data_IF_507363143178
#
_entry.id   IF_507363143178
#
_cell.length_a   1.000
_cell.length_b   1.000
_cell.length_c   1.000
_cell.angle_alpha   90.00
_cell.angle_beta   90.00
_cell.angle_gamma   90.00
#
_symmetry.space_group_name_H-M   'P 1'
#
loop_
_entity.id
_entity.type
_entity.pdbx_description
1 polymer ?
#
# COMPACT_ATOMS: atom_id res chain seq x y z
N UNK A 1 -30.32 -24.41 12.78
CA UNK A 1 -29.49 -25.24 12.22
C UNK A 1 -28.62 -24.98 10.77
N UNK A 2 -27.51 -24.65 11.99
CA UNK A 2 -25.97 -24.00 10.69
C UNK A 2 -25.48 -24.84 10.22
N UNK A 3 -24.83 -24.88 8.97
CA UNK A 3 -23.74 -25.17 9.25
C UNK A 3 -22.70 -24.27 8.52
N UNK A 4 -21.68 -24.30 9.10
CA UNK A 4 -20.57 -23.56 8.69
C UNK A 4 -19.10 -24.56 7.99
N UNK A 5 -19.25 -24.15 6.82
CA UNK A 5 -18.36 -24.77 6.31
C UNK A 5 -16.86 -24.02 5.99
N UNK A 6 -15.67 -24.89 6.97
CA UNK A 6 -14.85 -24.02 6.72
C UNK A 6 -13.66 -24.93 5.68
N UNK A 7 -12.90 -24.36 4.97
CA UNK A 7 -12.13 -24.45 4.20
C UNK A 7 -11.01 -24.20 4.43
N UNK A 8 -9.84 -25.28 4.63
CA UNK A 8 -8.47 -25.91 5.00
C UNK A 8 -8.01 -26.11 3.32
N UNK A 9 -6.60 -25.12 3.49
CA UNK A 9 -5.51 -25.21 2.70
C UNK A 9 -4.21 -25.65 3.21
N UNK A 10 -4.26 -26.85 2.97
CA UNK A 10 -2.94 -27.73 3.44
C UNK A 10 -1.57 -27.75 1.91
N UNK A 11 -0.37 -26.94 2.41
CA UNK A 11 0.35 -27.66 1.77
C UNK A 11 1.84 -27.72 2.58
N UNK A 12 2.68 -28.90 2.38
CA UNK A 12 3.70 -29.93 2.78
C UNK A 12 4.65 -29.49 1.93
N UNK A 13 5.80 -29.21 2.46
CA UNK A 13 6.96 -29.78 2.45
C UNK A 13 7.62 -29.75 1.06
N UNK A 14 9.11 -29.68 0.56
CA UNK A 14 10.67 -29.80 1.61
C UNK A 14 11.48 -29.27 0.20
N UNK A 15 12.49 -29.06 1.21
CA UNK A 15 14.00 -29.83 0.44
C UNK A 15 15.01 -29.01 1.11
N UNK A 16 16.22 -29.43 1.77
CA UNK A 16 17.36 -28.97 2.06
C UNK A 16 18.84 -29.64 0.68
N UNK A 17 19.64 -28.83 0.61
CA UNK A 17 20.87 -29.15 0.21
C UNK A 17 22.51 -28.35 0.94
N UNK A 18 22.75 -29.01 1.97
CA UNK A 18 23.90 -27.97 2.51
C UNK A 18 24.93 -28.21 1.34
N UNK A 19 26.19 -26.97 1.55
CA UNK A 19 27.83 -27.99 1.34
C UNK A 19 28.59 -26.31 2.40
N UNK A 20 29.45 -26.98 2.69
CA UNK A 20 30.46 -25.77 3.38
C UNK A 20 31.49 -26.14 2.57
N UNK A 21 32.40 -24.67 2.44
CA UNK A 21 34.16 -25.22 2.30
C UNK A 21 35.12 -23.56 2.91
N UNK A 22 35.87 -24.70 3.48
CA UNK A 22 37.13 -24.11 4.11
C UNK A 22 38.17 -23.50 3.20
N UNK A 23 38.89 -22.56 3.62
CA UNK A 23 40.54 -22.09 3.50
C UNK A 23 40.73 -20.84 3.89
N UNK A 24 41.85 -21.07 5.42
CA UNK A 24 42.77 -20.82 5.65
C UNK A 24 44.01 -20.30 4.27
N UNK A 25 44.62 -18.96 4.47
CA UNK A 25 45.87 -18.61 3.93
C UNK A 25 45.99 -18.00 5.59
N UNK A 26 46.99 -18.50 5.85
CA UNK A 26 48.27 -17.93 6.87
C UNK A 26 49.56 -17.13 5.69
N UNK A 27 49.81 -16.11 6.44
CA UNK A 27 51.77 -15.38 5.82
C UNK A 27 51.18 -13.98 5.99
N UNK A 28 52.83 -13.42 6.58
CA UNK A 28 53.85 -13.60 6.97
C UNK A 28 53.94 -12.30 7.84
N UNK A 29 55.20 -12.47 8.83
CA UNK A 29 56.06 -11.19 9.75
C UNK A 29 57.01 -10.82 9.27
N UNK A 30 57.86 -10.02 8.81
CA UNK A 30 58.99 -9.61 9.06
C UNK A 30 59.83 -8.59 10.17
N UNK A 31 60.22 -9.48 11.27
CA UNK A 31 61.03 -8.33 12.17
C UNK A 31 62.67 -7.31 11.11
N UNK A 32 63.45 -6.49 10.86
CA UNK A 32 63.89 -6.41 12.32
C UNK A 32 64.43 -4.61 11.91
N UNK A 33 64.40 -3.33 12.44
CA UNK A 33 66.17 -3.19 12.84
C UNK A 33 65.30 -1.88 13.21
N UNK A 34 66.34 -2.33 14.71
CA UNK A 34 67.00 -1.08 15.86
C UNK A 34 67.68 -0.28 15.27
N UNK A 35 68.21 1.11 15.39
CA UNK A 35 69.46 0.93 16.48
C UNK A 35 69.12 2.81 16.94
N UNK A 36 69.47 2.66 18.47
CA UNK A 36 70.17 3.90 19.51
C UNK A 36 69.84 4.50 19.42
N UNK A 37 69.82 4.49 21.38
CA UNK A 37 69.26 5.78 21.67
C UNK A 37 69.80 7.06 22.28
N UNK A 38 68.97 7.85 22.92
CA UNK A 38 70.13 8.73 23.69
C UNK A 38 68.86 9.12 24.97
N UNK A 39 69.66 9.00 26.24
CA UNK A 39 68.46 9.17 27.38
C UNK A 39 68.60 10.79 28.02
N UNK A 40 67.14 11.27 27.72
CA UNK A 40 66.69 11.95 29.03
C UNK A 40 66.09 12.42 29.88
N UNK A 41 65.94 12.65 30.91
CA UNK A 41 65.30 12.31 31.91
C UNK A 41 64.23 13.50 32.05
N UNK A 42 63.39 12.71 32.88
CA UNK A 42 61.91 13.77 32.85
C UNK A 42 61.40 14.91 33.05
N UNK A 43 61.33 15.78 33.05
CA UNK A 43 60.26 17.31 33.76
C UNK A 43 58.91 16.87 34.08
N UNK A 44 58.36 16.99 35.00
CA UNK A 44 57.29 16.87 35.46
C UNK A 44 56.17 17.87 34.75
N UNK A 45 54.89 16.48 34.02
CA UNK A 45 54.36 17.16 33.52
C UNK A 45 52.91 17.36 33.97
N UNK A 46 52.58 18.63 34.22
CA UNK A 46 51.26 18.97 35.25
C UNK A 46 50.45 18.37 34.16
N UNK A 47 49.38 17.64 34.88
CA UNK A 47 48.42 16.59 34.24
C UNK A 47 47.45 17.37 34.39
N UNK A 48 47.04 18.01 33.32
CA UNK A 48 46.20 18.70 32.85
C UNK A 48 44.79 17.69 32.21
N UNK A 49 43.99 17.32 33.35
CA UNK A 49 42.60 16.77 32.52
C UNK A 49 42.34 16.98 31.07
N UNK A 50 42.18 15.52 30.65
CA UNK A 50 42.38 15.56 28.95
C UNK A 50 40.69 16.22 29.03
N UNK A 51 40.62 16.66 27.82
CA UNK A 51 39.22 17.18 27.54
C UNK A 51 38.15 16.24 27.57
N UNK A 52 37.41 16.37 27.68
CA UNK A 52 36.46 15.71 27.80
C UNK A 52 35.45 15.44 26.77
N UNK A 53 36.19 14.79 25.70
CA UNK A 53 35.11 14.57 24.50
C UNK A 53 33.77 14.76 24.42
N UNK A 54 33.11 15.32 23.39
CA UNK A 54 31.34 15.08 23.40
C UNK A 54 31.20 13.14 23.55
N UNK A 55 30.40 12.96 24.42
CA UNK A 55 30.35 11.53 24.11
C UNK A 55 28.52 11.44 23.87
N UNK A 56 28.38 10.71 23.02
CA UNK A 56 27.22 10.40 22.47
C UNK A 56 26.39 9.55 23.48
N UNK A 57 25.36 9.21 24.15
CA UNK A 57 24.37 8.70 25.17
C UNK A 57 23.43 7.66 24.76
N UNK A 58 23.69 6.72 25.45
CA UNK A 58 22.72 5.33 24.97
C UNK A 58 21.06 5.69 25.74
N UNK A 59 20.43 5.43 24.64
CA UNK A 59 18.89 5.73 24.37
C UNK A 59 18.69 4.03 25.36
N UNK A 60 18.30 4.46 26.66
CA UNK A 60 17.73 3.03 27.18
C UNK A 60 16.16 2.49 26.95
N UNK A 61 15.43 3.77 26.84
CA UNK A 61 14.03 3.03 26.43
C UNK A 61 13.17 4.06 25.33
N UNK A 62 12.43 3.81 24.76
CA UNK A 62 11.77 4.47 23.40
C UNK A 62 10.17 3.92 23.65
N UNK A 63 9.18 4.80 23.68
CA UNK A 63 7.92 5.03 23.84
C UNK A 63 7.06 6.02 23.25
N UNK A 64 6.81 5.12 22.21
CA UNK A 64 5.32 5.68 21.87
C UNK A 64 3.99 5.68 22.76
N UNK A 65 3.54 7.32 23.39
CA UNK A 65 2.64 7.04 23.93
C UNK A 65 1.02 6.33 23.71
N UNK A 66 0.89 6.07 24.19
CA UNK A 66 -0.65 5.06 24.13
C UNK A 66 -2.02 6.34 23.30
N UNK A 67 -2.24 5.85 22.21
CA UNK A 67 -2.77 6.99 21.66
C UNK A 67 -2.42 8.21 21.01
N UNK A 68 -1.38 8.32 21.30
CA UNK A 68 -0.67 9.44 20.26
C UNK A 68 0.55 9.15 19.05
N UNK A 69 -0.07 8.66 18.19
CA UNK A 69 1.28 8.43 17.20
C UNK A 69 1.82 8.74 16.61
N UNK A 70 2.26 10.24 16.33
CA UNK A 70 2.85 11.17 16.36
C UNK A 70 3.89 11.66 17.58
N UNK A 71 3.73 10.90 18.90
CA UNK A 71 4.88 11.47 19.50
C UNK A 71 5.76 10.23 19.77
N UNK A 72 7.08 10.56 20.24
CA UNK A 72 7.81 9.41 21.53
C UNK A 72 8.21 10.01 22.28
N UNK A 73 8.51 9.29 23.44
CA UNK A 73 9.01 9.68 24.55
C UNK A 73 10.70 8.73 24.85
N UNK A 74 11.77 9.18 24.42
CA UNK A 74 12.83 9.21 24.52
C UNK A 74 13.32 9.09 26.64
N UNK A 75 14.02 7.74 26.49
CA UNK A 75 14.87 8.00 27.94
C UNK A 75 16.09 7.46 27.48
N UNK A 76 17.22 7.96 28.37
CA UNK A 76 18.15 8.19 28.03
C UNK A 76 19.32 8.24 29.58
N UNK A 77 20.38 7.86 29.19
CA UNK A 77 21.15 7.65 30.96
C UNK A 77 22.88 6.94 30.73
N UNK A 78 23.87 7.17 31.11
CA UNK A 78 24.88 6.88 31.36
C UNK A 78 25.65 6.84 32.99
N UNK A 79 26.47 5.36 33.28
CA UNK A 79 26.56 5.15 34.45
C UNK A 79 27.34 5.89 35.56
N UNK A 80 26.86 5.64 36.57
CA UNK A 80 27.37 5.93 38.09
C UNK A 80 27.72 7.52 38.42
N UNK A 81 28.65 8.05 37.85
CA UNK A 81 29.32 9.12 38.08
C UNK A 81 29.06 10.71 37.54
N UNK A 82 27.61 10.27 36.40
CA UNK A 82 27.39 11.68 35.69
C UNK A 82 26.37 12.48 36.81
N UNK A 83 26.59 12.57 38.21
CA UNK A 83 25.30 12.73 38.87
C UNK A 83 25.82 14.18 39.47
N UNK A 84 26.92 14.78 39.04
CA UNK A 84 27.50 16.22 39.88
C UNK A 84 27.92 17.14 38.77
N UNK A 85 27.45 16.84 37.49
CA UNK A 85 27.62 18.31 36.41
C UNK A 85 26.07 17.88 36.09
N UNK A 86 25.74 20.09 35.94
CA UNK A 86 24.73 20.41 35.43
C UNK A 86 24.74 20.18 33.55
N UNK A 87 24.76 18.79 33.22
CA UNK A 87 24.58 18.22 31.96
C UNK A 87 23.22 19.05 30.86
N UNK A 88 23.35 19.39 29.45
CA UNK A 88 22.70 19.73 28.77
C UNK A 88 22.25 18.44 27.87
N UNK A 89 21.64 18.22 27.36
CA UNK A 89 21.52 16.49 26.59
C UNK A 89 20.78 17.60 25.03
N UNK A 90 21.79 17.44 23.90
CA UNK A 90 20.90 17.72 22.48
C UNK A 90 20.45 15.78 22.13
N UNK A 91 19.14 16.22 21.57
CA UNK A 91 18.24 15.46 20.94
C UNK A 91 17.96 15.68 19.46
N UNK A 92 18.79 14.32 18.07
CA UNK A 92 18.74 14.87 17.41
C UNK A 92 17.70 13.42 16.79
N UNK A 93 17.39 14.11 15.79
CA UNK A 93 16.00 13.34 14.96
C UNK A 93 15.50 13.77 13.50
N UNK A 94 15.61 12.54 12.91
CA UNK A 94 15.14 13.27 11.43
C UNK A 94 14.79 11.85 10.64
N UNK A 95 13.85 12.17 9.44
CA UNK A 95 13.56 10.77 8.85
C UNK A 95 14.31 10.66 7.58
N UNK A 96 15.15 12.03 7.54
CA UNK A 96 16.28 11.81 5.62
C UNK A 96 17.42 12.23 6.67
N UNK A 97 18.35 11.36 5.62
CA UNK A 97 19.78 11.50 5.88
C UNK A 97 20.53 12.97 5.97
N UNK A 98 20.98 13.28 6.94
CA UNK A 98 22.03 14.39 7.43
C UNK A 98 21.27 15.66 8.23
N UNK A 99 20.00 14.75 8.86
CA UNK A 99 18.92 15.39 9.64
C UNK A 99 19.77 15.23 10.95
N UNK A 100 20.55 14.38 11.92
CA UNK A 100 21.33 14.02 12.86
C UNK A 100 22.44 14.88 12.81
N UNK A 101 22.89 15.80 11.74
CA UNK A 101 23.98 17.07 11.65
C UNK A 101 23.68 17.81 13.36
N UNK A 102 22.73 18.44 13.61
CA UNK A 102 22.62 19.19 14.75
C UNK A 102 21.34 18.75 15.51
N UNK A 103 21.30 19.04 16.78
CA UNK A 103 19.99 18.82 17.66
C UNK A 103 19.43 19.90 17.69
N UNK A 104 17.86 18.99 17.33
CA UNK A 104 16.44 19.33 16.96
C UNK A 104 16.44 19.76 18.75
N UNK A 105 16.47 19.11 19.61
CA UNK A 105 15.86 20.55 20.86
C UNK A 105 17.11 19.51 21.70
N UNK A 106 16.66 20.44 22.61
CA UNK A 106 18.17 20.49 23.81
C UNK A 106 16.90 20.22 25.57
N UNK A 107 17.67 19.71 26.41
CA UNK A 107 17.28 19.40 27.06
C UNK A 107 18.16 19.19 28.86
N UNK A 108 18.16 19.79 29.82
CA UNK A 108 19.08 18.98 30.73
C UNK A 108 18.14 17.69 31.55
N UNK A 109 17.45 17.16 31.13
CA UNK A 109 16.40 15.89 31.72
C UNK A 109 16.82 14.64 31.19
N UNK A 110 16.81 13.26 31.79
CA UNK A 110 16.98 12.51 31.02
C UNK A 110 16.02 11.53 30.34
N UNK A 111 14.89 12.66 29.96
CA UNK A 111 14.02 12.41 28.67
C UNK A 111 13.40 13.23 28.06
N UNK A 112 12.72 13.20 27.10
CA UNK A 112 12.18 14.05 26.65
C UNK A 112 10.79 13.60 25.82
N UNK A 113 9.85 14.44 25.50
CA UNK A 113 8.63 13.90 24.68
C UNK A 113 8.93 14.80 23.34
N UNK A 114 9.29 14.18 21.95
CA UNK A 114 9.18 14.64 21.15
C UNK A 114 7.73 14.82 20.20
N UNK A 115 6.98 15.59 19.64
CA UNK A 115 5.72 15.42 19.65
C UNK A 115 6.06 16.21 17.72
N UNK A 116 4.62 16.39 17.34
CA UNK A 116 4.31 16.80 15.83
C UNK A 116 5.18 15.80 14.45
N UNK A 117 5.24 14.75 15.17
CA UNK A 117 6.41 13.34 14.12
C UNK A 117 5.49 13.12 12.58
N UNK A 118 5.69 13.48 11.93
CA UNK A 118 5.47 12.71 10.77
C UNK A 118 4.57 11.09 11.03
N UNK A 119 3.48 10.45 11.01
CA UNK A 119 2.85 9.51 10.88
C UNK A 119 3.60 8.45 10.34
N UNK A 120 3.19 7.08 10.73
CA UNK A 120 4.00 6.15 9.59
C UNK A 120 5.36 6.37 8.89
N UNK A 121 6.06 6.93 9.61
CA UNK A 121 7.51 7.18 9.07
C UNK A 121 8.66 7.11 10.03
N UNK A 122 9.26 6.46 9.88
CA UNK A 122 10.76 5.97 10.03
C UNK A 122 11.67 6.96 10.02
N UNK A 123 11.58 7.30 11.45
CA UNK A 123 12.92 8.36 12.00
C UNK A 123 14.08 7.52 12.79
N UNK A 124 14.89 8.29 12.65
CA UNK A 124 16.64 8.23 13.57
C UNK A 124 16.61 9.07 14.67
N UNK A 125 16.73 8.22 16.26
CA UNK A 125 17.26 9.30 17.11
C UNK A 125 18.44 8.98 17.76
N UNK A 126 18.96 9.94 18.05
CA UNK A 126 20.28 10.02 18.85
C UNK A 126 20.48 10.70 19.97
N UNK A 127 21.06 10.57 20.97
CA UNK A 127 21.54 11.92 22.19
C UNK A 127 22.63 12.18 22.42
N UNK A 128 23.02 13.18 22.44
CA UNK A 128 24.68 13.12 22.95
C UNK A 128 24.75 14.87 23.98
N UNK A 129 25.75 14.60 24.89
CA UNK A 129 25.89 15.28 26.01
C UNK A 129 26.44 16.87 25.16
N UNK A 130 26.07 18.04 25.54
CA UNK A 130 26.31 19.47 24.64
C UNK A 130 27.39 19.93 25.89
N UNK A 131 28.57 20.22 24.94
CA UNK A 131 29.51 21.43 25.70
C UNK A 131 29.23 22.72 25.55
N UNK A 132 29.87 23.57 26.22
CA UNK A 132 29.77 24.65 26.61
C UNK A 132 29.00 25.28 26.14
N UNK A 133 27.32 25.15 26.69
CA UNK A 133 26.38 25.68 26.14
C UNK A 133 25.73 25.37 24.56
N UNK A 134 26.07 24.93 24.03
CA UNK A 134 25.71 24.32 22.57
C UNK A 134 26.35 24.92 21.40
N UNK A 135 27.43 25.59 21.49
CA UNK A 135 28.40 26.38 20.82
C UNK A 135 28.49 24.95 19.85
N UNK A 136 29.19 24.12 20.09
CA UNK A 136 29.96 22.40 19.21
C UNK A 136 28.64 21.83 19.20
N UNK A 137 28.02 21.36 17.86
CA UNK A 137 27.32 19.82 17.83
C UNK A 137 28.26 19.10 18.33
N UNK A 138 28.17 17.85 19.06
CA UNK A 138 28.57 17.16 19.51
C UNK A 138 28.57 15.71 18.12
N UNK A 139 29.64 14.93 18.01
CA UNK A 139 29.83 14.42 16.80
C UNK A 139 28.70 12.87 17.30
N UNK A 140 27.72 12.70 16.59
CA UNK A 140 26.85 11.88 16.80
C UNK A 140 27.26 10.26 16.17
N UNK A 141 27.11 9.39 17.58
CA UNK A 141 28.01 8.20 17.64
C UNK A 141 26.81 7.20 16.72
N UNK A 142 27.72 6.47 15.48
CA UNK A 142 26.09 5.54 14.88
C UNK A 142 26.20 4.84 15.36
N UNK A 143 26.54 4.19 16.59
CA UNK A 143 26.39 3.08 17.20
C UNK A 143 25.15 3.22 17.90
N UNK A 144 24.96 4.59 18.36
CA UNK A 144 23.91 4.70 19.62
C UNK A 144 22.73 5.04 19.01
N UNK A 145 22.45 5.35 17.35
CA UNK A 145 21.44 5.42 16.56
C UNK A 145 20.69 4.52 16.91
N UNK A 146 19.10 4.83 16.94
CA UNK A 146 17.51 4.17 17.55
C UNK A 146 16.62 4.68 16.44
N UNK A 147 16.16 3.65 15.87
CA UNK A 147 15.25 4.15 14.85
C UNK A 147 13.65 3.69 14.70
N UNK A 148 13.10 4.40 15.46
CA UNK A 148 11.33 3.88 15.83
C UNK A 148 10.49 4.10 14.43
N UNK A 149 9.55 3.93 14.19
CA UNK A 149 8.25 4.25 13.09
C UNK A 149 7.14 4.66 14.40
N UNK A 150 6.85 5.72 13.81
CA UNK A 150 6.01 6.22 14.42
C UNK A 150 4.88 5.93 13.76
N UNK A 151 3.48 5.89 15.08
CA UNK A 151 2.32 5.22 14.79
C UNK A 151 1.44 5.48 13.61
N UNK A 152 -0.12 5.09 13.89
CA UNK A 152 -0.99 5.57 12.57
C UNK A 152 -1.40 6.41 13.47
N UNK A 153 -1.95 7.68 12.20
CA UNK A 153 -2.77 8.43 12.11
C UNK A 153 -4.40 7.91 12.32
N UNK A 154 -4.95 7.55 13.77
CA UNK A 154 -6.47 7.01 14.39
C UNK A 154 -7.42 7.65 13.30
N UNK A 155 -7.26 8.89 12.89
CA UNK A 155 -8.16 9.73 12.23
C UNK A 155 -8.23 10.13 10.44
N UNK A 156 -7.11 9.32 10.07
CA UNK A 156 -6.93 8.61 9.12
C UNK A 156 -7.83 7.93 7.91
N UNK A 157 -8.47 8.51 6.94
CA UNK A 157 -9.32 7.65 6.16
C UNK A 157 -8.05 6.39 5.96
N UNK A 158 -9.07 5.24 5.77
CA UNK A 158 -8.31 3.86 4.62
C UNK A 158 -7.90 4.55 3.23
N UNK A 159 -6.70 3.84 3.06
CA UNK A 159 -6.80 4.17 1.18
C UNK A 159 -7.11 3.28 0.08
N UNK A 160 -6.75 3.49 -1.45
CA UNK A 160 -7.17 2.43 -2.47
C UNK A 160 -8.29 1.69 -2.54
N UNK A 161 -9.88 2.04 -1.94
CA UNK A 161 -11.27 1.57 -1.79
C UNK A 161 -11.48 1.14 -2.96
N UNK A 162 -11.35 0.16 -3.54
CA UNK A 162 -11.44 -0.77 -4.89
C UNK A 162 -12.66 -1.89 -4.34
N UNK A 163 -13.27 -2.35 -5.32
CA UNK A 163 -14.27 -3.48 -5.65
C UNK A 163 -14.16 -4.03 -7.24
N UNK A 164 -14.11 -5.38 -6.26
CA UNK A 164 -13.87 -6.75 -7.90
C UNK A 164 -15.11 -7.82 -7.80
N UNK A 165 -15.81 -7.56 -8.69
CA UNK A 165 -16.89 -9.06 -8.89
C UNK A 165 -16.37 -9.76 -9.45
N UNK A 166 -16.67 -10.96 -8.50
CA UNK A 166 -16.33 -12.34 -8.83
C UNK A 166 -17.78 -13.08 -9.05
N UNK A 167 -17.71 -13.25 -10.77
CA UNK A 167 -19.14 -13.72 -11.49
C UNK A 167 -19.13 -15.47 -10.75
N UNK A 168 -20.33 -15.70 -10.16
CA UNK A 168 -20.56 -17.21 -9.93
C UNK A 168 -22.34 -16.69 -10.25
N UNK A 169 -22.81 -18.01 -9.63
CA UNK A 169 -24.30 -18.01 -9.58
C UNK A 169 -25.04 -17.41 -8.59
N UNK A 170 -24.13 -17.18 -7.78
CA UNK A 170 -24.43 -16.17 -6.42
C UNK A 170 -23.39 -15.27 -6.41
N UNK A 171 -23.28 -13.90 -6.68
CA UNK A 171 -21.71 -13.23 -7.17
C UNK A 171 -21.01 -12.89 -5.84
N UNK A 172 -20.35 -12.80 -5.85
CA UNK A 172 -19.91 -11.99 -4.57
C UNK A 172 -18.91 -10.53 -5.10
N UNK A 173 -18.67 -9.69 -4.26
CA UNK A 173 -18.38 -7.82 -4.33
C UNK A 173 -16.66 -8.49 -3.21
N UNK A 174 -15.87 -8.74 -4.11
CA UNK A 174 -14.65 -8.01 -3.04
C UNK A 174 -14.05 -6.84 -2.85
N UNK A 175 -14.21 -6.20 -1.68
CA UNK A 175 -14.52 -4.95 -1.44
C UNK A 175 -12.84 -4.84 -0.96
N UNK A 176 -12.38 -4.13 -1.42
CA UNK A 176 -10.24 -3.97 -1.08
C UNK A 176 -9.87 -2.70 -0.80
N UNK A 177 -9.57 -2.00 0.43
CA UNK A 177 -8.73 -1.51 0.84
C UNK A 177 -7.31 -1.70 1.28
N UNK A 178 -6.74 -0.79 1.68
CA UNK A 178 -5.28 -0.21 2.47
C UNK A 178 -5.56 0.41 3.83
N UNK A 179 -4.57 0.09 5.14
CA UNK A 179 -4.60 0.99 5.80
C UNK A 179 -4.21 2.42 5.13
N UNK A 180 -4.16 3.38 6.06
CA UNK A 180 -3.94 4.54 5.80
C UNK A 180 -2.15 4.32 5.51
N UNK A 181 -1.83 3.56 6.77
CA UNK A 181 -0.28 3.24 6.70
C UNK A 181 0.14 1.88 6.34
N UNK A 182 1.69 1.72 5.58
CA UNK A 182 2.09 0.61 5.58
C UNK A 182 2.63 -0.47 6.59
N UNK A 183 2.42 0.09 7.91
CA UNK A 183 3.56 -0.79 8.64
C UNK A 183 2.81 -0.45 9.73
N UNK A 184 1.56 -1.47 10.20
CA UNK A 184 0.64 -1.24 11.27
C UNK A 184 1.03 -1.95 12.42
N UNK A 185 1.99 -0.96 13.26
CA UNK A 185 2.46 -2.09 15.00
C UNK A 185 1.36 -2.29 15.70
N UNK A 186 0.10 -1.45 15.61
CA UNK A 186 -0.90 -1.79 16.86
C UNK A 186 -2.12 -1.98 15.65
N UNK A 187 -2.39 -3.32 16.44
CA UNK A 187 -4.04 -3.57 14.99
C UNK A 187 -5.28 -2.57 15.12
N UNK A 188 -5.76 -2.38 14.04
CA UNK A 188 -6.54 -1.39 13.97
C UNK A 188 -7.83 -2.20 13.33
N UNK A 189 -9.17 -2.09 13.69
CA UNK A 189 -10.24 -2.19 13.08
C UNK A 189 -10.89 -1.42 12.72
N UNK A 190 -11.99 -2.09 11.80
CA UNK A 190 -12.44 -1.16 10.41
C UNK A 190 -14.04 -1.23 10.65
N UNK A 191 -14.66 -0.31 9.94
CA UNK A 191 -16.33 -0.21 9.94
C UNK A 191 -16.67 -0.24 8.13
N UNK A 192 -17.12 -1.23 7.51
CA UNK A 192 -17.51 -1.11 6.03
C UNK A 192 -19.39 -0.62 6.50
N UNK A 193 -19.21 0.49 5.68
CA UNK A 193 -20.81 0.90 5.80
C UNK A 193 -20.99 0.76 3.72
N UNK A 194 -22.20 -0.01 3.34
CA UNK A 194 -22.54 -0.51 2.62
C UNK A 194 -23.72 -0.16 2.10
N UNK A 195 -24.46 0.90 1.06
CA UNK A 195 -26.01 1.66 1.04
C UNK A 195 -25.97 0.87 -0.54
N UNK A 196 -27.32 -0.20 -0.40
CA UNK A 196 -28.18 -0.80 -0.96
C UNK A 196 -28.66 0.28 -1.75
N UNK A 197 -28.69 0.45 -2.88
CA UNK A 197 -29.73 1.80 -3.37
C UNK A 197 -30.69 0.91 -3.72
N UNK A 198 -30.99 -0.11 -4.25
CA UNK A 198 -32.54 -0.91 -4.64
C UNK A 198 -33.42 -0.97 -3.41
N UNK A 199 -33.12 -1.27 -1.92
CA UNK A 199 -33.62 -1.55 -1.24
C UNK A 199 -33.73 -0.21 -0.43
N UNK A 200 -32.66 0.43 -1.00
CA UNK A 200 -32.51 1.69 0.04
C UNK A 200 -32.20 1.24 1.86
N UNK A 201 -31.59 0.67 2.00
CA UNK A 201 -31.04 0.26 3.33
C UNK A 201 -29.71 0.48 3.14
N UNK A 202 -28.91 0.55 4.67
CA UNK A 202 -27.58 0.10 5.35
C UNK A 202 -27.27 -1.19 5.84
N UNK A 203 -26.27 -1.15 5.33
CA UNK A 203 -25.84 -2.45 6.17
C UNK A 203 -24.11 -1.92 6.70
N UNK A 204 -24.02 -2.10 7.85
CA UNK A 204 -22.89 -1.84 8.82
C UNK A 204 -21.95 -3.27 9.12
N UNK A 205 -20.93 -2.91 8.84
CA UNK A 205 -20.21 -4.53 9.01
C UNK A 205 -18.65 -3.96 9.69
N UNK A 206 -18.74 -4.28 11.30
CA UNK A 206 -17.29 -3.88 12.01
C UNK A 206 -16.46 -5.27 11.65
N UNK A 207 -15.47 -4.97 11.53
CA UNK A 207 -14.60 -6.11 11.21
C UNK A 207 -13.54 -6.21 12.40
N UNK A 208 -12.75 -7.06 12.96
CA UNK A 208 -11.69 -7.12 14.25
C UNK A 208 -10.55 -7.07 13.88
N UNK A 209 -10.07 -6.03 14.83
CA UNK A 209 -8.85 -5.52 14.27
C UNK A 209 -7.14 -6.40 14.40
N UNK A 210 -6.78 -5.91 13.36
CA UNK A 210 -5.74 -6.64 12.36
C UNK A 210 -4.58 -5.58 12.38
N UNK A 211 -3.30 -6.44 11.97
CA UNK A 211 -1.64 -5.19 11.53
C UNK A 211 -1.25 -6.01 9.99
N UNK A 212 -2.90 -6.29 9.54
CA UNK A 212 -2.74 -6.14 7.92
C UNK A 212 -2.74 -4.94 7.34
N UNK A 213 -1.74 -4.26 6.38
CA UNK A 213 -2.14 -3.31 5.54
C UNK A 213 -3.38 -3.50 4.75
N UNK A 214 -3.46 -4.98 4.31
CA UNK A 214 -4.07 -4.82 3.08
C UNK A 214 -5.67 -5.39 3.79
N UNK A 215 -6.71 -5.33 3.38
CA UNK A 215 -7.48 -5.68 3.46
C UNK A 215 -9.00 -5.91 2.26
N UNK A 216 -9.75 -7.50 2.62
CA UNK A 216 -10.44 -7.66 1.83
C UNK A 216 -11.57 -7.83 2.27
N UNK A 217 -12.93 -7.42 2.15
CA UNK A 217 -14.64 -7.78 2.77
C UNK A 217 -15.04 -8.43 1.50
N UNK A 218 -15.35 -9.70 1.76
CA UNK A 218 -16.59 -10.23 0.90
C UNK A 218 -17.72 -10.00 0.71
N UNK A 219 -18.79 -9.58 -0.06
CA UNK A 219 -20.31 -9.21 0.37
C UNK A 219 -20.71 -10.13 -0.78
N UNK A 220 -21.63 -11.13 -0.08
CA UNK A 220 -23.13 -11.47 -1.48
C UNK A 220 -23.24 -10.47 -2.26
N UNK A 221 -23.79 -10.58 -3.35
CA UNK A 221 -24.35 -9.29 -3.94
C UNK A 221 -25.42 -9.96 -5.12
N UNK A 222 -26.52 -9.17 -5.29
CA UNK A 222 -27.19 -9.72 -6.49
C UNK A 222 -26.92 -9.13 -7.69
N UNK A 223 -27.12 -9.98 -8.98
CA UNK A 223 -26.92 -9.22 -10.10
C UNK A 223 -27.76 -7.84 -10.22
N UNK A 224 -27.74 -7.27 -11.00
CA UNK A 224 -28.23 -6.01 -11.42
C UNK A 224 -28.48 -5.16 -10.58
N UNK A 225 -28.09 -5.05 -8.60
CA UNK A 225 -28.00 -4.39 -7.82
C UNK A 225 -26.86 -3.44 -7.66
N UNK A 226 -27.52 -2.22 -7.19
CA UNK A 226 -25.97 -0.89 -7.17
C UNK A 226 -25.87 -0.67 -5.53
N UNK A 227 -24.92 -0.37 -5.42
CA UNK A 227 -24.28 -0.25 -3.90
C UNK A 227 -23.53 0.97 -3.78
N UNK A 228 -23.32 1.82 -2.71
CA UNK A 228 -22.59 2.83 -2.25
C UNK A 228 -21.53 2.21 -1.28
N UNK A 229 -20.23 1.81 -0.96
CA UNK A 229 -19.03 1.27 -0.28
C UNK A 229 -18.65 2.58 0.44
N UNK A 230 -18.74 2.50 1.81
CA UNK A 230 -17.38 3.37 2.41
C UNK A 230 -17.04 2.84 3.94
N UNK A 231 -15.70 3.06 3.40
CA UNK A 231 -14.78 2.24 4.80
C UNK A 231 -14.41 3.54 5.24
N UNK A 232 -14.16 3.28 7.20
CA UNK A 232 -13.31 4.03 8.06
C UNK A 232 -12.76 2.84 9.32
N UNK A 233 -11.99 3.46 9.78
CA UNK A 233 -11.35 3.01 10.91
C UNK A 233 -12.57 2.58 12.27
N UNK A 234 -12.13 1.48 13.43
CA UNK A 234 -13.07 1.98 14.44
C UNK A 234 -12.91 2.72 15.42
N UNK A 235 -11.84 4.01 14.77
CA UNK A 235 -11.82 5.16 15.86
C UNK A 235 -13.00 6.21 16.15
N UNK A 236 -13.39 6.68 16.74
CA UNK A 236 -14.45 7.66 16.94
C UNK A 236 -14.10 9.12 16.25
N UNK A 237 -14.94 9.15 15.04
CA UNK A 237 -14.30 10.59 14.51
C UNK A 237 -13.15 10.44 13.21
N UNK A 238 -13.08 9.08 12.93
CA UNK A 238 -12.16 8.67 12.03
C UNK A 238 -12.81 8.69 10.44
N UNK A 239 -12.18 9.37 9.45
CA UNK A 239 -12.48 9.49 8.33
C UNK A 239 -12.61 8.38 7.69
N UNK A 240 -13.86 8.30 6.54
CA UNK A 240 -14.17 7.27 5.86
C UNK A 240 -13.61 7.62 4.57
N UNK A 241 -13.17 6.74 4.05
CA UNK A 241 -12.72 6.74 2.49
C UNK A 241 -13.80 6.04 1.32
N UNK A 242 -14.62 6.80 0.35
CA UNK A 242 -15.17 6.88 -0.52
C UNK A 242 -16.47 8.05 -0.50
N UNK A 243 -17.47 7.92 -1.07
CA UNK A 243 -17.81 6.94 -1.56
C UNK A 243 -17.63 6.15 -2.86
N UNK A 244 -17.62 4.67 -2.94
CA UNK A 244 -17.86 3.90 -4.30
C UNK A 244 -18.96 3.32 -4.87
N UNK A 245 -19.44 4.17 -5.93
CA UNK A 245 -20.42 3.12 -5.97
C UNK A 245 -20.34 2.23 -7.10
N UNK A 246 -20.63 1.21 -6.84
CA UNK A 246 -20.61 -0.02 -7.68
C UNK A 246 -21.66 -0.46 -8.48
N UNK A 247 -22.35 -0.65 -9.43
CA UNK A 247 -23.38 -1.30 -10.31
C UNK A 247 -22.79 -2.60 -10.76
N UNK A 248 -23.60 -3.54 -10.02
CA UNK A 248 -23.34 -5.43 -10.22
C UNK A 248 -23.94 -5.52 -11.46
N UNK A 249 -23.06 -5.81 -13.25
CA UNK A 249 -23.76 -6.31 -14.16
C UNK A 249 -24.86 -6.90 -14.23
N UNK A 250 -25.55 -6.81 -14.91
CA UNK A 250 -26.77 -7.84 -15.35
C UNK A 250 -26.53 -9.44 -15.17
N UNK A 251 -27.09 -10.73 -15.01
CA UNK A 251 -26.56 -11.98 -15.71
C UNK A 251 -26.43 -11.87 -17.26
N UNK A 252 -25.24 -12.11 -17.49
CA UNK A 252 -24.46 -12.87 -18.44
C UNK A 252 -23.86 -11.75 -18.94
N UNK A 253 -23.75 -10.56 -18.61
CA UNK A 253 -23.59 -9.24 -19.22
C UNK A 253 -21.98 -9.09 -19.13
N UNK A 254 -21.49 -9.04 -20.30
CA UNK A 254 -19.94 -8.86 -20.21
C UNK A 254 -19.31 -7.86 -19.52
N UNK A 255 -18.44 -7.47 -19.05
CA UNK A 255 -18.04 -6.28 -18.07
C UNK A 255 -16.70 -5.92 -18.38
N UNK A 256 -16.16 -4.81 -17.39
CA UNK A 256 -14.64 -4.49 -17.29
C UNK A 256 -14.30 -4.34 -18.71
N UNK A 257 -15.28 -4.28 -19.72
CA UNK A 257 -14.35 -3.59 -21.21
C UNK A 257 -13.36 -2.63 -21.35
N UNK A 258 -12.36 -3.23 -21.86
CA UNK A 258 -10.98 -1.99 -22.29
C UNK A 258 -10.78 -2.11 -23.61
N UNK A 259 -10.56 -1.07 -23.92
CA UNK A 259 -9.54 -1.13 -25.32
C UNK A 259 -8.41 -0.57 -25.33
N UNK A 260 -6.89 -1.02 -26.22
CA UNK A 260 -5.77 -0.60 -25.80
C UNK A 260 -5.25 -0.52 -27.90
N UNK A 261 -4.48 0.54 -27.93
CA UNK A 261 -4.13 0.85 -28.96
C UNK A 261 -2.58 0.40 -29.84
N UNK A 262 -2.57 -0.64 -30.74
CA UNK A 262 -1.48 -0.58 -30.98
C UNK A 262 -1.16 0.26 -31.88
N UNK A 263 -0.27 1.19 -32.03
CA UNK A 263 0.07 2.41 -32.87
C UNK A 263 0.07 2.26 -34.12
N UNK A 264 1.41 0.83 -33.99
CA UNK A 264 2.34 0.47 -35.37
C UNK A 264 1.47 0.12 -36.19
N UNK A 265 0.45 -0.56 -35.72
CA UNK A 265 -0.44 -1.92 -36.67
C UNK A 265 -1.47 -0.63 -37.02
N UNK A 266 -2.00 -0.05 -36.33
CA UNK A 266 -3.22 0.97 -36.32
C UNK A 266 -4.66 -0.35 -35.86
N UNK A 267 -4.50 -0.52 -34.82
CA UNK A 267 -5.19 -1.23 -34.31
C UNK A 267 -5.93 -1.47 -33.14
N UNK A 268 -6.75 -1.70 -32.70
CA UNK A 268 -7.61 -1.19 -31.32
C UNK A 268 -7.33 -3.08 -30.95
N UNK A 269 -7.23 -3.82 -29.60
CA UNK A 269 -7.18 -4.61 -29.15
C UNK A 269 -8.34 -4.30 -28.00
N UNK A 270 -9.24 -4.88 -27.97
CA UNK A 270 -10.74 -4.69 -27.64
C UNK A 270 -10.44 -6.35 -26.57
N UNK A 271 -10.77 -6.22 -25.32
CA UNK A 271 -10.56 -7.30 -24.33
C UNK A 271 -12.28 -7.02 -23.49
N UNK A 272 -12.27 -7.82 -22.41
CA UNK A 272 -13.47 -7.89 -21.67
C UNK A 272 -13.61 -9.32 -20.79
N UNK A 273 -13.91 -9.07 -19.59
CA UNK A 273 -14.10 -9.88 -18.24
C UNK A 273 -15.26 -10.79 -18.68
N UNK A 274 -15.26 -11.78 -18.76
CA UNK A 274 -16.46 -12.85 -19.18
C UNK A 274 -17.21 -13.15 -17.93
N UNK A 275 -18.53 -13.01 -18.25
CA UNK A 275 -19.71 -12.71 -16.93
C UNK A 275 -19.59 -14.84 -16.76
N UNK A 276 -20.29 -14.98 -15.74
CA UNK A 276 -20.53 -16.17 -15.19
C UNK A 276 -21.72 -16.84 -16.02
N UNK A 277 -21.62 -18.11 -16.94
CA UNK A 277 -22.48 -18.55 -17.79
C UNK A 277 -23.15 -20.13 -17.12
N UNK A 278 -24.34 -20.29 -16.63
CA UNK A 278 -24.55 -21.36 -16.20
C UNK A 278 -24.34 -22.14 -17.33
N UNK A 279 -24.42 -23.83 -16.80
CA UNK A 279 -24.12 -24.93 -17.79
C UNK A 279 -24.85 -25.55 -18.65
N UNK A 280 -26.13 -25.10 -17.81
CA UNK A 280 -27.99 -24.78 -18.91
C UNK A 280 -27.78 -23.73 -20.01
N UNK A 281 -26.78 -23.12 -19.60
CA UNK A 281 -26.52 -21.82 -21.65
C UNK A 281 -25.75 -23.05 -22.12
N UNK A 282 -26.19 -23.45 -23.04
CA UNK A 282 -25.67 -24.03 -24.40
C UNK A 282 -24.62 -23.19 -24.89
N UNK A 283 -24.07 -23.49 -26.25
CA UNK A 283 -23.23 -22.56 -27.22
C UNK A 283 -23.58 -21.10 -27.39
N UNK A 284 -22.69 -20.02 -26.62
CA UNK A 284 -22.72 -18.84 -26.75
C UNK A 284 -21.50 -18.45 -27.58
N UNK A 285 -21.87 -16.79 -27.88
CA UNK A 285 -20.82 -15.60 -28.74
C UNK A 285 -21.02 -14.42 -28.29
N UNK A 286 -19.71 -13.72 -28.13
CA UNK A 286 -20.02 -12.12 -27.78
C UNK A 286 -20.05 -11.56 -29.38
N UNK A 287 -21.01 -10.57 -29.38
CA UNK A 287 -21.60 -9.49 -30.53
C UNK A 287 -21.05 -8.33 -29.57
N UNK A 288 -19.67 -7.82 -30.90
CA UNK A 288 -18.94 -6.39 -30.59
C UNK A 288 -19.49 -5.88 -31.51
N UNK A 289 -19.64 -4.96 -30.87
CA UNK A 289 -20.85 -4.07 -32.21
C UNK A 289 -19.33 -2.37 -31.96
N UNK A 290 -19.13 -1.85 -33.29
CA UNK A 290 -18.02 -0.97 -33.24
C UNK A 290 -18.55 0.28 -34.08
N UNK A 291 -18.77 1.44 -33.48
CA UNK A 291 -19.53 2.57 -33.84
C UNK A 291 -17.63 3.88 -34.36
N UNK A 292 -18.50 4.29 -35.54
CA UNK A 292 -17.35 5.48 -35.70
C UNK A 292 -17.25 6.54 -34.76
N UNK A 293 -16.32 6.63 -34.23
CA UNK A 293 -16.19 7.86 -33.39
C UNK A 293 -16.88 8.02 -32.32
N UNK A 294 -17.87 9.00 -32.02
CA UNK A 294 -18.22 8.97 -30.82
C UNK A 294 -19.74 8.41 -30.34
N UNK A 295 -20.66 8.70 -31.93
CA UNK A 295 -21.99 8.96 -32.43
C UNK A 295 -22.53 7.00 -32.48
N UNK A 296 -23.06 7.23 -31.28
CA UNK A 296 -23.49 5.81 -30.55
C UNK A 296 -24.98 5.68 -31.74
N UNK A 297 -25.84 7.08 -32.48
CA UNK A 297 -26.77 6.74 -33.60
C UNK A 297 -26.36 6.25 -34.68
N UNK A 298 -24.86 6.35 -35.33
CA UNK A 298 -24.19 6.14 -36.27
C UNK A 298 -24.46 4.63 -36.96
N UNK A 299 -24.52 4.24 -38.15
CA UNK A 299 -24.40 2.88 -38.50
C UNK A 299 -23.27 2.24 -38.21
N UNK A 300 -23.72 0.80 -37.29
CA UNK A 300 -21.88 -0.08 -36.78
C UNK A 300 -21.78 -1.22 -37.40
N UNK A 301 -20.70 -1.38 -37.24
CA UNK A 301 -20.22 -2.73 -37.50
C UNK A 301 -20.40 -3.78 -36.55
N UNK A 302 -21.05 -5.16 -36.80
CA UNK A 302 -21.20 -5.97 -35.69
C UNK A 302 -20.31 -7.60 -36.08
N UNK A 303 -19.73 -7.87 -35.00
CA UNK A 303 -18.81 -9.22 -35.14
C UNK A 303 -19.16 -9.96 -34.27
N UNK A 304 -18.82 -11.17 -34.36
CA UNK A 304 -19.45 -12.66 -33.72
C UNK A 304 -17.96 -13.11 -33.16
N UNK A 305 -17.49 -13.19 -32.12
CA UNK A 305 -16.21 -13.88 -31.81
C UNK A 305 -16.69 -14.91 -30.29
N UNK A 306 -16.02 -15.91 -30.24
CA UNK A 306 -15.86 -16.77 -29.51
C UNK A 306 -15.14 -16.96 -28.09
N UNK A 307 -14.15 -16.02 -27.80
CA UNK A 307 -13.21 -15.43 -27.29
C UNK A 307 -13.10 -13.82 -26.75
N UNK A 308 -13.03 -13.54 -25.60
CA UNK A 308 -13.40 -12.41 -24.47
C UNK A 308 -12.37 -11.29 -25.18
N UNK A 309 -12.06 -11.29 -26.45
CA UNK A 309 -10.57 -10.40 -27.32
C UNK A 309 -10.86 -10.37 -28.72
N UNK A 310 -10.72 -9.27 -29.12
CA UNK A 310 -10.89 -8.91 -30.34
C UNK A 310 -9.62 -8.18 -31.03
N UNK A 311 -9.15 -8.28 -32.12
CA UNK A 311 -8.44 -7.21 -32.58
C UNK A 311 -9.29 -6.23 -33.78
N UNK A 312 -9.58 -5.03 -33.84
CA UNK A 312 -10.18 -4.49 -35.31
C UNK A 312 -9.29 -3.50 -35.16
N UNK A 313 -9.12 -3.77 -36.72
CA UNK A 313 -8.32 -2.10 -38.11
C UNK A 313 -9.62 -1.82 -38.65
N UNK A 314 -9.36 -0.62 -38.63
CA UNK A 314 -10.82 0.05 -39.06
C UNK A 314 -10.31 1.06 -40.21
N UNK A 315 -10.66 1.56 -40.68
CA UNK A 315 -10.40 2.99 -42.06
C UNK A 315 -9.91 4.62 -41.21
N UNK A 316 -11.01 4.56 -39.92
CA UNK A 316 -10.89 5.80 -38.90
C UNK A 316 -10.27 5.35 -37.80
N UNK A 317 -9.51 6.76 -37.42
CA UNK A 317 -9.07 6.57 -36.10
C UNK A 317 -8.96 6.68 -34.91
N UNK A 318 -10.70 6.48 -34.85
CA UNK A 318 -11.06 6.57 -33.62
C UNK A 318 -12.73 5.60 -33.46
N UNK A 319 -12.56 5.47 -32.77
CA UNK A 319 -14.19 4.12 -32.56
C UNK A 319 -14.76 3.84 -31.08
N UNK A 320 -15.72 3.99 -31.34
CA UNK A 320 -16.56 3.27 -29.74
C UNK A 320 -16.79 1.71 -29.53
N UNK A 321 -16.58 1.21 -28.63
CA UNK A 321 -17.15 -0.23 -28.74
C UNK A 321 -17.97 -0.61 -27.97
N UNK A 322 -19.00 -1.78 -27.67
CA UNK A 322 -19.94 -2.43 -27.10
C UNK A 322 -19.60 -3.89 -27.03
N UNK A 323 -20.10 -5.00 -26.02
CA UNK A 323 -19.64 -6.26 -26.24
C UNK A 323 -21.06 -6.62 -25.50
N UNK A 324 -22.33 -7.46 -26.11
CA UNK A 324 -22.94 -8.56 -25.34
C UNK A 324 -22.81 -9.86 -25.37
N UNK A 325 -23.30 -10.91 -25.16
CA UNK A 325 -23.34 -12.41 -24.77
C UNK A 325 -24.76 -12.65 -25.61
N UNK A 326 -24.46 -13.84 -26.64
CA UNK A 326 -25.70 -13.90 -27.53
C UNK A 326 -25.44 -15.27 -27.24
N UNK A 327 -26.67 -16.66 -26.89
CA UNK A 327 -26.33 -17.72 -27.54
C UNK A 327 -27.17 -18.29 -28.78
N UNK A 328 -26.25 -19.27 -29.41
CA UNK A 328 -26.86 -20.01 -30.72
C UNK A 328 -28.23 -20.08 -30.76
N UNK A 329 -29.06 -20.36 -30.09
CA UNK A 329 -30.89 -20.31 -30.12
C UNK A 329 -31.44 -19.09 -30.04
N UNK A 330 -30.46 -18.09 -29.61
CA UNK A 330 -30.99 -16.56 -29.21
C UNK A 330 -31.79 -16.66 -28.29
N UNK A 331 -32.05 -17.59 -27.41
CA UNK A 331 -32.78 -17.69 -26.38
C UNK A 331 -32.49 -16.65 -25.39
N UNK A 332 -30.85 -16.61 -24.85
CA UNK A 332 -30.39 -15.58 -23.95
C UNK A 332 -29.28 -14.89 -24.79
N UNK A 333 -30.12 -13.19 -24.62
CA UNK A 333 -29.21 -12.29 -25.38
C UNK A 333 -28.66 -10.90 -23.65
N UNK A 334 -27.63 -11.19 -23.36
CA UNK A 334 -27.22 -10.14 -22.32
C UNK A 334 -27.42 -8.43 -22.99
N UNK A 335 -27.69 -7.80 -22.33
CA UNK A 335 -27.57 -6.07 -22.07
C UNK A 335 -25.88 -6.28 -22.64
N UNK A 336 -25.92 -5.33 -23.37
CA UNK A 336 -24.58 -4.36 -24.02
C UNK A 336 -23.76 -3.78 -22.75
N UNK A 337 -22.01 -4.11 -23.01
CA UNK A 337 -21.53 -3.47 -21.56
C UNK A 337 -21.97 -2.16 -21.96
N UNK A 338 -21.35 -0.87 -20.96
CA UNK A 338 -21.22 0.55 -21.57
C UNK A 338 -20.16 0.55 -22.64
N UNK A 339 -20.54 1.32 -23.60
CA UNK A 339 -19.38 1.57 -24.93
C UNK A 339 -17.89 2.12 -24.19
N UNK A 340 -17.36 2.01 -25.06
CA UNK A 340 -15.70 2.39 -24.45
C UNK A 340 -15.33 2.67 -25.79
N UNK A 341 -14.90 4.23 -25.96
CA UNK A 341 -14.51 4.89 -27.01
C UNK A 341 -12.89 4.62 -27.04
N UNK A 342 -12.25 4.72 -28.16
CA UNK A 342 -10.46 4.68 -28.42
C UNK A 342 -9.95 5.62 -29.50
N UNK A 343 -9.17 6.29 -29.57
CA UNK A 343 -8.74 6.28 -30.43
C UNK A 343 -7.01 6.23 -30.83
N UNK A 344 -6.41 6.23 -32.35
CA UNK A 344 -4.91 5.84 -32.50
C UNK A 344 -4.05 6.70 -31.58
N UNK A 345 -4.26 7.97 -30.78
CA UNK A 345 -3.14 8.35 -30.31
C UNK A 345 -3.38 8.04 -28.73
N UNK A 346 -4.36 6.83 -28.65
CA UNK A 346 -4.14 6.17 -27.05
C UNK A 346 -5.47 6.47 -26.44
N UNK A 347 -6.16 7.60 -26.51
CA UNK A 347 -6.68 7.96 -25.68
C UNK A 347 -7.87 6.95 -25.50
N UNK A 348 -8.69 6.77 -24.22
CA UNK A 348 -9.64 5.53 -23.97
C UNK A 348 -10.41 6.09 -23.30
N UNK A 349 -11.80 6.04 -22.89
CA UNK A 349 -12.80 6.30 -21.60
C UNK A 349 -14.22 5.71 -21.90
N UNK A 350 -15.07 5.22 -20.92
CA UNK A 350 -16.34 5.25 -20.81
C UNK A 350 -17.00 6.10 -21.13
N UNK A 351 -17.90 5.62 -21.78
CA UNK A 351 -19.09 6.79 -22.40
C UNK A 351 -20.17 6.79 -20.97
N UNK A 352 -20.71 7.74 -21.10
CA UNK A 352 -21.91 8.04 -20.36
C UNK A 352 -23.72 7.98 -20.99
N UNK A 353 -23.43 6.80 -21.98
CA UNK A 353 -23.90 6.09 -22.40
C UNK A 353 -25.00 4.97 -22.52
N UNK A 354 -25.97 4.58 -22.72
CA UNK A 354 -26.71 3.22 -22.90
C UNK A 354 -26.70 2.73 -23.74
N UNK A 355 -26.40 1.86 -24.86
CA UNK A 355 -26.63 1.36 -25.41
C UNK A 355 -28.44 0.67 -25.48
N UNK A 356 -29.05 1.33 -26.91
CA UNK A 356 -30.31 1.11 -26.48
C UNK A 356 -31.19 0.34 -27.91
N UNK A 357 -30.61 -0.22 -28.11
CA UNK A 357 -30.87 -1.30 -29.57
C UNK A 357 -31.14 -2.42 -28.45
N UNK A 358 -32.33 -2.74 -28.94
CA UNK A 358 -32.57 -4.36 -28.59
C UNK A 358 -32.21 -5.00 -29.43
N UNK A 359 -31.17 -6.32 -28.90
CA UNK A 359 -31.06 -7.20 -29.64
C UNK A 359 -31.45 -8.12 -30.62
N UNK A 360 -31.34 -7.85 -31.85
CA UNK A 360 -31.98 -8.75 -33.48
C UNK A 360 -32.69 -9.89 -32.43
N UNK A 361 -34.09 -10.20 -32.70
CA UNK A 361 -34.15 -11.21 -32.02
C UNK A 361 -34.14 -12.16 -33.18
#
# INVERSE_FOLDING_TARGET
MQSVVFCCALHVGMFIFYLPFLLVSTQNIPTEDEPTGTSTQPTPETTTPLPIGPFSVEILAIHVPPGNGNSIKLVWGGGRDQDKANLTYGIYYGSEEGELEYPKLTTPNLSALIEDLEYCTKYDFAVSVLENNGVEAAKVNPNTIRTVITGIDQLAAPANLTADLEARAQPCLDIKWSSACPNVVHPIGYVVSIFDKKISKYKVITLPKTKRSDLVYRLPVHYGDGYEIRVSTTFPGSKAVGPLDYRVPEPLQPYKLKVTVNQEDAAFLIYWTEPFVPLTIGRYYYQVFVYPGQDLEAPYEKYYVTRPVMVYKGERGEYSFCVNLATNDRKHVSNATKPVYANLNGESYELNATFTETPDR
#
